data_IF_541709212562
#
_entry.id   IF_541709212562
#
_cell.length_a   1.000
_cell.length_b   1.000
_cell.length_c   1.000
_cell.angle_alpha   90.00
_cell.angle_beta   90.00
_cell.angle_gamma   90.00
#
_symmetry.space_group_name_H-M   'P 1'
#
loop_
_entity.id
_entity.type
_entity.pdbx_description
1 polymer ?
#
# COMPACT_ATOMS: atom_id res chain seq x y z
N UNK A 1 -21.24 -7.88 -17.38
CA UNK A 1 -21.03 -8.61 -16.16
C UNK A 1 -19.97 -8.46 -15.34
N UNK A 2 -19.81 -7.92 -14.36
CA UNK A 2 -18.65 -8.12 -13.47
C UNK A 2 -18.69 -9.60 -12.78
N UNK A 3 -17.41 -10.25 -12.98
CA UNK A 3 -17.18 -11.74 -12.44
C UNK A 3 -16.56 -11.37 -11.10
N UNK A 4 -17.60 -11.70 -10.08
CA UNK A 4 -17.91 -12.07 -8.83
C UNK A 4 -16.03 -12.28 -8.35
N UNK A 5 -15.49 -11.81 -7.14
CA UNK A 5 -13.95 -11.79 -6.87
C UNK A 5 -14.60 -12.62 -6.04
N UNK A 6 -13.72 -13.76 -6.32
CA UNK A 6 -14.03 -14.77 -4.71
C UNK A 6 -12.46 -14.49 -3.77
N UNK A 7 -12.31 -14.22 -2.75
CA UNK A 7 -11.69 -13.66 -2.01
C UNK A 7 -10.87 -14.83 -2.07
N UNK A 8 -8.98 -15.04 -1.79
CA UNK A 8 -8.04 -16.23 -1.68
C UNK A 8 -7.12 -15.93 -0.54
N UNK A 9 -7.10 -17.18 0.54
CA UNK A 9 -6.13 -16.68 1.78
C UNK A 9 -5.03 -16.39 1.33
N UNK A 10 -4.10 -15.64 1.86
CA UNK A 10 -2.83 -15.08 1.70
C UNK A 10 -1.63 -16.03 1.06
N UNK A 11 -1.89 -17.46 1.94
CA UNK A 11 -0.28 -17.96 1.20
C UNK A 11 -0.94 -18.76 -0.34
N UNK A 12 -1.93 -18.36 -0.82
CA UNK A 12 -2.20 -18.44 -2.16
C UNK A 12 -1.68 -17.27 -3.23
N UNK A 13 -1.23 -16.09 -2.78
CA UNK A 13 -1.11 -15.25 -3.48
C UNK A 13 0.49 -15.62 -3.75
N UNK A 14 0.79 -15.41 -4.95
CA UNK A 14 2.16 -15.48 -5.53
C UNK A 14 2.39 -14.44 -6.18
N UNK A 15 4.12 -13.58 -6.34
CA UNK A 15 4.37 -12.90 -7.32
C UNK A 15 3.66 -12.56 -8.76
N UNK A 16 3.86 -13.81 -9.42
CA UNK A 16 2.83 -13.36 -10.66
C UNK A 16 1.40 -12.56 -11.05
N UNK A 17 0.76 -12.77 -9.47
CA UNK A 17 -0.46 -12.04 -9.51
C UNK A 17 0.02 -10.48 -9.33
N UNK A 18 1.29 -10.14 -8.90
CA UNK A 18 1.14 -8.71 -8.92
C UNK A 18 0.33 -8.16 -7.88
N UNK A 19 -0.10 -6.74 -8.33
CA UNK A 19 -0.81 -5.63 -6.94
C UNK A 19 -2.04 -6.51 -6.62
N UNK A 20 -2.81 -7.03 -5.48
CA UNK A 20 -3.95 -7.03 -5.30
C UNK A 20 -4.66 -5.98 -4.51
N UNK A 21 -6.00 -6.43 -3.89
CA UNK A 21 -6.69 -6.02 -2.67
C UNK A 21 -6.60 -6.98 -1.58
N UNK A 22 -6.04 -6.32 -1.12
CA UNK A 22 -5.99 -7.29 0.81
C UNK A 22 -6.81 -6.64 2.21
N UNK A 23 -7.58 -7.73 1.84
CA UNK A 23 -8.46 -7.53 3.11
C UNK A 23 -7.93 -8.55 4.32
N UNK A 24 -8.09 -7.66 5.82
CA UNK A 24 -8.00 -8.30 7.23
C UNK A 24 -9.50 -9.02 7.47
N UNK A 25 -9.56 -10.32 7.94
CA UNK A 25 -11.03 -10.44 8.36
C UNK A 25 -10.91 -11.10 9.47
N UNK A 26 -12.32 -10.51 10.30
CA UNK A 26 -12.88 -9.56 10.25
C UNK A 26 -12.70 -8.13 10.05
N UNK A 27 -13.49 -7.64 8.83
CA UNK A 27 -13.39 -6.27 8.15
C UNK A 27 -12.84 -5.02 9.58
N UNK A 28 -11.97 -4.92 9.72
CA UNK A 28 -11.31 -3.93 11.00
C UNK A 28 -10.74 -2.93 10.01
N UNK A 29 -10.30 -2.30 9.14
CA UNK A 29 -9.84 -1.39 8.12
C UNK A 29 -9.97 -1.80 6.66
N UNK A 30 -10.00 -0.50 5.86
CA UNK A 30 -9.88 -0.12 4.69
C UNK A 30 -9.12 -1.59 3.88
N UNK A 31 -9.41 -1.96 2.99
CA UNK A 31 -7.98 -2.69 2.08
C UNK A 31 -7.34 -2.31 1.83
N UNK A 32 -6.12 -2.82 1.80
CA UNK A 32 -4.53 -2.27 1.04
C UNK A 32 -4.65 -2.91 0.14
N UNK A 33 -3.62 -1.57 -1.03
CA UNK A 33 -3.44 -2.23 -2.09
C UNK A 33 -1.90 -2.47 -2.67
N UNK A 34 -1.61 -4.01 -3.02
CA UNK A 34 -0.27 -3.69 -3.64
C UNK A 34 0.25 -5.12 -3.17
N UNK A 35 1.50 -5.70 -2.81
CA UNK A 35 2.29 -6.26 -2.75
C UNK A 35 2.88 -6.55 -1.30
N UNK A 36 3.24 -7.95 -0.99
CA UNK A 36 4.18 -8.56 0.41
C UNK A 36 5.14 -8.12 -0.47
N UNK A 37 5.50 -7.67 -1.23
CA UNK A 37 6.76 -7.05 -2.04
C UNK A 37 7.00 -5.97 -1.23
N UNK A 38 6.58 -4.71 -1.42
CA UNK A 38 6.45 -3.47 -1.44
C UNK A 38 7.57 -3.45 -0.25
N UNK A 39 8.37 -2.42 -0.57
CA UNK A 39 9.70 -2.32 -0.09
C UNK A 39 9.11 -0.59 0.79
N UNK A 40 9.14 -0.53 1.59
CA UNK A 40 8.76 0.70 2.53
C UNK A 40 9.58 1.84 2.10
N UNK A 41 9.23 2.86 1.86
CA UNK A 41 10.55 4.23 1.25
C UNK A 41 10.61 4.70 2.24
N UNK A 42 11.74 5.03 3.01
CA UNK A 42 11.84 6.60 4.03
C UNK A 42 11.55 7.22 3.44
N UNK A 43 10.86 8.10 3.84
CA UNK A 43 10.81 9.59 3.50
C UNK A 43 11.02 10.71 4.41
N UNK A 44 11.64 12.01 4.09
CA UNK A 44 12.01 13.02 5.09
C UNK A 44 10.80 13.81 4.32
N UNK A 45 10.05 14.82 5.53
CA UNK A 45 10.22 15.60 4.79
C UNK A 45 9.86 16.97 6.16
N UNK A 46 10.43 18.06 5.60
CA UNK A 46 10.50 18.95 6.48
C UNK A 46 9.31 19.76 6.87
N UNK A 47 8.82 20.33 7.98
CA UNK A 47 7.60 20.47 8.47
C UNK A 47 7.70 22.13 8.50
N UNK A 48 7.35 22.81 8.34
CA UNK A 48 7.01 24.35 8.44
C UNK A 48 5.52 24.47 9.44
N UNK A 49 5.45 24.95 10.28
CA UNK A 49 4.33 24.86 11.31
C UNK A 49 3.85 26.70 11.62
N UNK A 50 2.98 27.22 11.04
CA UNK A 50 2.94 28.74 11.74
C UNK A 50 1.27 28.84 12.36
N UNK A 51 1.60 29.09 13.39
CA UNK A 51 0.81 29.64 14.80
C UNK A 51 0.55 31.17 14.57
N UNK A 52 -0.77 31.81 14.36
CA UNK A 52 -0.61 33.25 14.02
C UNK A 52 0.71 33.97 13.33
N UNK A 53 1.48 35.17 14.09
CA UNK A 53 2.48 35.55 13.32
C UNK A 53 4.08 34.71 13.23
N UNK A 54 4.18 33.85 14.04
CA UNK A 54 5.03 33.03 14.53
C UNK A 54 5.12 31.75 13.98
N UNK A 55 6.06 31.49 13.24
CA UNK A 55 7.32 31.07 12.40
C UNK A 55 7.90 29.60 13.06
N UNK A 56 7.59 28.37 12.92
CA UNK A 56 9.14 27.11 13.09
C UNK A 56 8.66 26.46 13.04
N UNK A 57 10.19 26.00 12.56
CA UNK A 57 10.91 25.49 12.06
C UNK A 57 10.94 23.62 13.20
N UNK A 58 10.34 22.97 12.54
CA UNK A 58 9.96 21.79 13.41
C UNK A 58 11.17 20.54 12.78
N UNK A 59 12.48 20.38 13.61
CA UNK A 59 13.08 19.14 13.09
C UNK A 59 11.65 17.25 12.91
N UNK A 60 12.01 17.13 12.02
CA UNK A 60 10.78 15.63 12.02
C UNK A 60 11.40 14.88 13.30
N UNK A 61 10.79 14.42 14.06
CA UNK A 61 10.51 13.91 15.21
C UNK A 61 11.04 12.24 14.84
N UNK A 62 10.82 12.12 13.14
CA UNK A 62 11.22 10.90 12.83
C UNK A 62 11.22 10.49 11.42
N UNK A 63 12.83 10.47 10.83
CA UNK A 63 12.52 10.03 9.68
C UNK A 63 12.18 8.60 9.62
N UNK A 64 10.35 8.55 8.39
CA UNK A 64 9.94 6.93 8.81
C UNK A 64 9.85 6.19 7.88
N UNK A 65 10.32 5.42 7.48
CA UNK A 65 9.56 4.32 7.03
C UNK A 65 7.76 4.76 6.46
N UNK A 66 7.85 5.10 5.21
CA UNK A 66 6.55 5.61 4.45
C UNK A 66 6.34 4.68 3.07
N UNK A 67 5.04 3.94 3.53
CA UNK A 67 4.73 2.44 2.55
C UNK A 67 5.63 1.50 2.77
N UNK A 68 5.23 0.47 2.24
CA UNK A 68 5.85 -1.11 2.12
C UNK A 68 4.24 -2.50 2.55
N UNK A 69 4.42 -2.93 2.91
CA UNK A 69 3.79 -4.13 3.42
C UNK A 69 3.24 -4.16 4.70
N UNK A 70 2.27 -3.74 5.19
CA UNK A 70 1.67 -3.34 6.95
C UNK A 70 1.84 -4.26 7.59
N UNK A 71 1.66 -5.71 6.82
CA UNK A 71 1.86 -7.22 7.62
C UNK A 71 2.85 -7.55 7.52
N UNK A 72 4.13 -6.88 7.53
CA UNK A 72 5.71 -7.77 7.56
C UNK A 72 5.62 -8.42 8.81
N UNK A 73 5.75 -7.59 9.92
CA UNK A 73 5.47 -8.47 10.95
C UNK A 73 3.95 -9.33 11.64
N UNK A 74 3.39 -9.65 10.77
CA UNK A 74 2.35 -10.73 10.90
C UNK A 74 2.47 -11.59 11.69
N UNK A 75 1.70 -11.96 12.75
CA UNK A 75 2.11 -13.80 13.30
C UNK A 75 1.52 -14.45 12.34
N UNK A 76 1.04 -15.55 13.03
CA UNK A 76 0.40 -16.52 12.23
C UNK A 76 -0.96 -16.98 12.21
N UNK A 77 -1.40 -16.10 13.61
CA UNK A 77 -3.27 -15.87 13.52
C UNK A 77 -3.46 -14.86 12.56
N UNK A 78 -3.39 -13.38 12.34
CA UNK A 78 -2.95 -12.27 12.03
C UNK A 78 -2.67 -13.19 10.44
N UNK A 79 -2.05 -13.42 9.87
CA UNK A 79 -1.79 -14.41 8.07
C UNK A 79 -2.72 -15.10 7.84
N UNK A 80 -3.26 -16.13 8.80
CA UNK A 80 -4.35 -16.64 8.64
C UNK A 80 -5.93 -16.15 8.20
N UNK A 81 -5.92 -14.87 8.66
CA UNK A 81 -7.10 -13.90 8.65
C UNK A 81 -7.06 -13.07 7.24
N UNK A 82 -5.39 -13.16 6.60
CA UNK A 82 -5.73 -12.66 5.86
C UNK A 82 -5.81 -12.95 4.21
N UNK A 83 -6.47 -12.18 3.73
CA UNK A 83 -7.01 -12.85 2.07
C UNK A 83 -6.81 -11.78 1.20
N UNK A 84 -6.79 -11.80 0.37
CA UNK A 84 -6.89 -11.00 -1.73
C UNK A 84 -7.89 -11.54 -2.42
N UNK A 85 -7.96 -10.36 -3.19
CA UNK A 85 -8.61 -10.46 -4.22
C UNK A 85 -8.19 -9.68 -5.53
N UNK A 86 -8.30 -10.03 -6.53
CA UNK A 86 -8.19 -9.20 -7.69
C UNK A 86 -8.10 -8.36 -8.24
N UNK A 87 -7.46 -7.18 -7.98
CA UNK A 87 -7.63 -5.91 -8.54
C UNK A 87 -8.67 -5.77 -10.03
N UNK A 88 -9.52 -5.18 -10.07
CA UNK A 88 -10.61 -5.21 -10.47
C UNK A 88 -10.52 -4.48 -12.33
N UNK A 89 -8.95 -4.48 -12.68
CA UNK A 89 -8.03 -3.70 -13.34
C UNK A 89 -6.60 -4.02 -13.34
N UNK A 90 -5.98 -4.70 -12.20
CA UNK A 90 -4.60 -4.85 -11.63
C UNK A 90 -3.69 -4.37 -12.85
N UNK A 91 -3.56 -4.79 -14.15
CA UNK A 91 -2.66 -4.61 -14.99
C UNK A 91 -2.45 -2.49 -15.64
N UNK A 92 -3.68 -2.68 -15.71
CA UNK A 92 -4.23 -0.72 -15.92
C UNK A 92 -3.87 0.01 -14.32
N UNK A 93 -4.00 -0.56 -13.35
CA UNK A 93 -3.97 0.75 -12.62
C UNK A 93 -2.06 0.21 -12.00
N UNK A 94 -1.23 -1.03 -12.93
CA UNK A 94 -0.35 -0.22 -11.43
C UNK A 94 0.37 0.08 -13.03
N UNK A 95 0.16 0.31 -14.21
CA UNK A 95 0.65 0.82 -15.34
C UNK A 95 0.36 1.84 -15.28
N UNK A 96 -1.16 2.44 -14.61
CA UNK A 96 -1.28 4.18 -14.48
C UNK A 96 -0.32 4.66 -13.41
N UNK A 97 -0.09 3.76 -11.77
CA UNK A 97 0.43 4.27 -10.44
C UNK A 97 1.92 4.16 -10.91
N UNK A 98 2.70 3.30 -11.92
CA UNK A 98 4.15 3.17 -12.31
C UNK A 98 4.25 4.26 -13.39
N UNK A 99 3.91 4.59 -14.56
CA UNK A 99 3.34 5.89 -14.89
C UNK A 99 3.02 7.45 -14.56
N UNK A 100 2.52 7.62 -13.87
CA UNK A 100 2.16 8.62 -12.92
C UNK A 100 3.48 8.41 -11.75
N UNK A 101 4.27 7.56 -11.20
CA UNK A 101 5.14 7.81 -10.22
C UNK A 101 6.43 8.07 -11.16
N UNK A 102 6.53 7.49 -12.59
CA UNK A 102 7.99 7.31 -13.48
C UNK A 102 7.96 8.83 -14.13
N UNK A 103 7.07 9.51 -14.24
CA UNK A 103 6.99 11.05 -15.13
C UNK A 103 5.49 11.11 -16.69
N UNK A 104 5.13 9.64 -16.41
CA UNK A 104 4.30 9.86 -17.42
C UNK A 104 4.85 9.02 -18.52
N UNK A 105 4.29 8.18 -19.38
CA UNK A 105 4.79 7.42 -20.61
C UNK A 105 5.94 9.19 -21.93
N UNK A 106 7.05 8.98 -21.72
CA UNK A 106 7.66 9.79 -23.13
C UNK A 106 6.95 9.79 -24.34
N UNK A 107 6.88 11.28 -24.46
CA UNK A 107 5.83 11.60 -25.79
C UNK A 107 6.71 11.62 -26.93
#
# INVERSE_FOLDING_TARGET
MTKAVTPRPFHEWHEDHGDVLWWLWPIEQAPWVGSPLDIGRTVSFDVTVQIGNDTYETVPAKLGDTGGWPWKDADDETEARLFWTELPCARELDVAIRDHIRGGPEL
#
